data_IF_523592955892
#
_entry.id   IF_523592955892
#
_cell.length_a   1.000
_cell.length_b   1.000
_cell.length_c   1.000
_cell.angle_alpha   90.00
_cell.angle_beta   90.00
_cell.angle_gamma   90.00
#
_symmetry.space_group_name_H-M   'P 1'
#
loop_
_entity.id
_entity.type
_entity.pdbx_description
1 polymer ?
#
# COMPACT_ATOMS: atom_id res chain seq x y z
N UNK A 1 10.53 -2.54 -2.69
CA UNK A 1 10.05 -3.64 -2.15
C UNK A 1 11.14 -4.86 -1.80
N UNK A 2 11.90 -4.91 -0.47
CA UNK A 2 13.29 -5.85 -0.20
C UNK A 2 13.08 -6.11 0.49
N UNK A 3 11.90 -6.25 1.77
CA UNK A 3 11.88 -6.72 2.86
C UNK A 3 11.26 -8.21 2.34
N UNK A 4 10.19 -8.06 1.75
CA UNK A 4 9.01 -9.12 1.48
C UNK A 4 9.63 -9.92 0.67
N UNK A 5 10.14 -9.58 -0.70
CA UNK A 5 10.70 -10.42 -1.08
C UNK A 5 12.27 -11.00 -0.41
N UNK A 6 12.98 -10.60 0.32
CA UNK A 6 14.12 -11.37 1.13
C UNK A 6 13.25 -12.63 1.62
N UNK A 7 11.82 -12.48 2.53
CA UNK A 7 11.54 -13.53 3.08
C UNK A 7 11.11 -14.37 2.28
N UNK A 8 10.20 -14.09 1.06
CA UNK A 8 9.90 -15.22 -0.08
C UNK A 8 11.49 -15.47 -0.44
N UNK A 9 12.19 -15.67 -0.71
CA UNK A 9 13.53 -16.00 -1.27
C UNK A 9 14.09 -16.92 -0.51
N UNK A 10 14.20 -16.66 0.87
CA UNK A 10 14.38 -17.70 2.36
C UNK A 10 13.17 -18.59 2.87
N UNK A 11 12.38 -18.56 1.48
CA UNK A 11 10.97 -19.51 1.70
C UNK A 11 10.05 -19.62 3.33
N UNK A 12 10.48 -18.24 3.65
CA UNK A 12 9.36 -17.95 5.42
C UNK A 12 7.85 -17.87 4.24
N UNK A 13 7.51 -18.42 5.11
CA UNK A 13 5.95 -18.85 4.54
C UNK A 13 4.68 -17.46 5.12
N UNK A 14 5.60 -17.25 6.65
CA UNK A 14 4.80 -16.00 7.42
C UNK A 14 4.46 -14.84 6.48
N UNK A 15 5.00 -14.33 5.15
CA UNK A 15 4.70 -13.28 4.39
C UNK A 15 3.68 -13.41 3.78
N UNK A 16 2.85 -14.54 3.39
CA UNK A 16 1.57 -15.14 2.74
C UNK A 16 0.76 -14.61 3.89
N UNK A 17 1.21 -14.76 5.15
CA UNK A 17 0.05 -14.55 6.27
C UNK A 17 -0.30 -13.11 6.57
N UNK A 18 1.40 -12.52 6.50
CA UNK A 18 0.95 -11.09 6.17
C UNK A 18 0.27 -10.16 5.14
N UNK A 19 0.24 -10.86 3.93
CA UNK A 19 -0.32 -10.05 2.51
C UNK A 19 -1.85 -10.31 2.58
N UNK A 20 -2.67 -11.45 3.38
CA UNK A 20 -3.26 -11.71 3.80
C UNK A 20 -4.61 -11.40 4.90
N UNK A 21 -3.66 -11.33 5.80
CA UNK A 21 -3.34 -9.79 6.69
C UNK A 21 -4.39 -8.34 6.13
N UNK A 22 -3.11 -7.98 5.55
CA UNK A 22 -3.22 -6.64 5.09
C UNK A 22 -4.50 -6.56 4.09
N UNK A 23 -4.56 -7.40 3.15
CA UNK A 23 -5.72 -7.17 2.07
C UNK A 23 -6.81 -7.12 2.84
N UNK A 24 -7.29 -8.04 3.88
CA UNK A 24 -8.26 -8.13 4.78
C UNK A 24 -8.74 -6.63 5.21
N UNK A 25 -7.48 -6.11 5.77
CA UNK A 25 -7.21 -4.80 6.77
C UNK A 25 -7.86 -3.65 5.40
N UNK A 26 -7.16 -3.97 4.65
CA UNK A 26 -7.51 -3.34 3.49
C UNK A 26 -8.63 -2.93 2.84
N UNK A 27 -9.74 -4.07 3.15
CA UNK A 27 -11.48 -3.98 2.83
C UNK A 27 -11.81 -3.28 3.93
N UNK A 28 -11.48 -3.31 5.35
CA UNK A 28 -12.03 -2.37 5.84
C UNK A 28 -11.79 -1.41 5.86
N UNK A 29 -10.57 -0.83 5.54
CA UNK A 29 -10.05 0.64 5.46
C UNK A 29 -11.15 1.14 4.37
N UNK A 30 -11.21 0.28 3.13
CA UNK A 30 -11.97 0.84 2.22
C UNK A 30 -13.62 1.16 2.17
N UNK A 31 -14.27 0.42 3.52
CA UNK A 31 -15.28 0.41 4.00
C UNK A 31 -15.51 1.99 4.44
N UNK A 32 -14.12 1.97 4.84
CA UNK A 32 -14.17 3.42 6.09
C UNK A 32 -15.08 4.87 5.26
N UNK A 33 -15.77 5.77 5.59
CA UNK A 33 -16.34 7.04 4.80
C UNK A 33 -15.14 7.86 4.74
N UNK A 34 -14.05 7.94 5.70
CA UNK A 34 -12.76 8.63 5.90
C UNK A 34 -11.72 8.11 4.32
N UNK A 35 -11.79 7.35 3.89
CA UNK A 35 -11.34 6.39 2.84
C UNK A 35 -11.92 7.43 1.38
N UNK A 36 -12.85 8.39 1.65
CA UNK A 36 -13.38 8.76 0.01
C UNK A 36 -12.75 10.31 -0.66
N UNK A 37 -11.87 10.65 0.55
CA UNK A 37 -11.31 12.02 -0.16
C UNK A 37 -9.66 12.49 0.53
N UNK A 38 -8.95 12.74 -0.08
CA UNK A 38 -7.26 12.48 0.10
C UNK A 38 -7.12 12.96 1.79
N UNK A 39 -7.84 14.13 2.18
CA UNK A 39 -7.10 14.76 3.66
C UNK A 39 -8.00 14.12 4.54
N UNK A 40 -8.69 12.86 4.67
CA UNK A 40 -9.31 12.02 5.11
C UNK A 40 -8.47 11.01 5.11
N UNK A 41 -8.30 10.20 3.95
CA UNK A 41 -7.54 8.86 3.96
C UNK A 41 -6.00 8.96 4.15
N UNK A 42 -4.97 10.52 4.23
CA UNK A 42 -4.14 11.25 4.39
C UNK A 42 -3.69 10.69 6.16
N UNK A 43 -5.30 11.37 6.41
CA UNK A 43 -5.25 10.94 8.36
C UNK A 43 -5.26 9.94 8.77
N UNK A 44 -5.92 9.13 8.05
CA UNK A 44 -6.54 7.53 8.12
C UNK A 44 -5.22 6.65 8.01
N UNK A 45 -4.31 6.82 6.83
CA UNK A 45 -2.93 6.16 6.80
C UNK A 45 -2.27 6.68 7.82
N UNK A 46 -2.02 7.69 8.18
CA UNK A 46 -1.15 7.71 9.19
C UNK A 46 -1.52 7.18 11.05
N UNK A 47 -2.70 6.89 10.91
CA UNK A 47 -3.36 5.97 12.12
C UNK A 47 -3.14 4.37 11.86
N UNK A 48 -3.16 3.98 10.88
CA UNK A 48 -3.35 2.78 10.27
C UNK A 48 -1.68 2.24 10.30
N UNK A 49 -0.83 2.89 10.14
CA UNK A 49 0.77 2.45 9.90
C UNK A 49 0.74 1.47 10.95
N UNK A 50 0.66 1.97 12.09
CA UNK A 50 0.95 1.02 13.76
C UNK A 50 0.23 0.03 13.11
N UNK A 51 -0.63 -0.33 12.78
CA UNK A 51 -1.88 -1.56 12.98
C UNK A 51 -0.85 -2.15 11.92
N UNK A 52 -0.09 -2.46 10.87
CA UNK A 52 0.68 -2.88 9.70
C UNK A 52 1.96 -3.15 10.55
N UNK A 53 2.52 -2.08 11.18
CA UNK A 53 3.70 -2.57 11.92
C UNK A 53 3.69 -3.44 12.75
N UNK A 54 2.81 -3.52 13.61
CA UNK A 54 2.07 -4.30 14.57
C UNK A 54 1.71 -5.93 14.09
N UNK A 55 1.00 -6.01 12.61
CA UNK A 55 0.15 -7.44 12.52
C UNK A 55 0.81 -7.73 11.32
N UNK A 56 1.57 -7.08 10.56
CA UNK A 56 2.71 -7.71 9.46
C UNK A 56 3.83 -7.55 9.32
N UNK A 57 4.69 -8.79 10.17
CA UNK A 57 6.27 -9.02 10.32
C UNK A 57 7.21 -8.18 11.12
N UNK A 58 6.57 -6.64 12.06
CA UNK A 58 7.17 -5.96 12.05
C UNK A 58 7.34 -5.21 11.71
N UNK A 59 7.99 -4.05 12.27
CA UNK A 59 8.17 -2.37 12.01
C UNK A 59 7.77 -2.32 10.17
N UNK A 60 9.60 -2.89 9.17
CA UNK A 60 9.86 -3.02 8.18
C UNK A 60 9.19 -3.48 7.42
N UNK A 61 8.89 -4.64 7.54
CA UNK A 61 8.06 -5.47 6.79
C UNK A 61 6.49 -5.25 6.70
N UNK A 62 5.95 -4.79 8.22
CA UNK A 62 4.68 -4.03 7.61
C UNK A 62 4.51 -2.72 7.25
N UNK A 63 5.31 -2.16 7.31
CA UNK A 63 5.73 -0.86 6.33
C UNK A 63 5.26 -1.21 4.36
N UNK A 64 6.02 -2.08 3.96
CA UNK A 64 6.40 -2.39 3.31
C UNK A 64 4.95 -3.36 2.62
N UNK A 65 4.63 -3.60 3.43
CA UNK A 65 3.10 -4.59 2.87
C UNK A 65 1.93 -3.74 3.23
N UNK A 66 1.94 -3.02 4.47
CA UNK A 66 0.73 -1.78 4.09
C UNK A 66 0.82 -0.95 2.40
N UNK A 67 1.66 -1.03 2.34
CA UNK A 67 2.09 -0.19 0.77
C UNK A 67 1.59 -0.88 -0.59
N UNK A 68 2.54 -1.89 -0.32
CA UNK A 68 2.34 -3.18 -1.92
C UNK A 68 0.74 -3.54 -1.54
N UNK A 69 0.25 -4.10 -0.63
CA UNK A 69 -0.73 -4.50 -0.69
C UNK A 69 -2.20 -4.13 -0.81
N UNK A 70 -1.49 -2.28 -0.89
CA UNK A 70 -2.40 -1.02 -0.59
C UNK A 70 -2.80 -0.41 -2.21
N UNK A 71 -1.39 -0.54 -2.97
CA UNK A 71 -0.82 0.02 -4.17
C UNK A 71 -1.84 -1.12 -5.25
N UNK A 72 -0.51 -2.32 -5.18
CA UNK A 72 -0.96 -3.59 -5.79
C UNK A 72 -2.12 -4.09 -5.83
N UNK A 73 -2.68 -4.34 -4.67
CA UNK A 73 -4.01 -4.72 -4.57
C UNK A 73 -4.88 -4.31 -5.15
N UNK A 74 -4.94 -2.99 -6.11
CA UNK A 74 -5.63 -2.31 -7.38
C UNK A 74 -5.14 -2.52 -8.39
N UNK A 75 -3.90 -3.35 -8.93
CA UNK A 75 -3.31 -3.41 -10.28
C UNK A 75 -3.96 -5.18 -10.59
N UNK A 76 -4.21 -4.94 -11.95
CA UNK A 76 -4.50 -6.28 -12.93
C UNK A 76 -3.27 -6.44 -13.69
N UNK A 77 -2.77 -7.46 -13.86
CA UNK A 77 -1.69 -7.89 -14.77
C UNK A 77 -1.90 -7.76 -16.18
N UNK A 78 -3.58 -8.16 -16.21
CA UNK A 78 -3.72 -8.07 -17.79
C UNK A 78 -4.36 -6.39 -18.37
N UNK A 79 -4.44 -5.47 -17.82
CA UNK A 79 -5.34 -4.68 -17.34
C UNK A 79 -4.68 -3.06 -16.96
N UNK A 80 -3.62 -3.31 -15.77
CA UNK A 80 -2.97 -2.63 -15.76
C UNK A 80 -4.18 -1.63 -14.29
N UNK A 81 -3.99 -0.18 -13.75
CA UNK A 81 -4.71 0.35 -13.14
C UNK A 81 -5.99 0.35 -13.61
N UNK A 82 -6.48 0.51 -14.63
CA UNK A 82 -7.78 0.39 -15.41
C UNK A 82 -8.74 0.65 -14.48
N UNK A 83 -10.27 0.33 -14.31
CA UNK A 83 -10.83 1.14 -13.20
C UNK A 83 -10.72 1.37 -11.75
N UNK A 84 -9.35 0.62 -11.25
CA UNK A 84 -8.86 1.16 -10.16
C UNK A 84 -7.95 1.83 -10.15
N UNK A 85 -7.84 3.27 -11.71
CA UNK A 85 -6.81 4.40 -11.69
C UNK A 85 -6.88 5.39 -10.38
N UNK A 86 -8.50 6.25 -10.31
CA UNK A 86 -8.40 6.80 -9.81
C UNK A 86 -8.46 6.59 -8.10
N UNK A 87 -8.41 5.37 -8.03
CA UNK A 87 -8.11 4.91 -6.23
C UNK A 87 -7.05 4.88 -6.06
N UNK A 88 -6.35 4.12 -6.91
CA UNK A 88 -4.85 4.28 -6.60
C UNK A 88 -3.97 5.31 -6.74
N UNK A 89 -4.46 6.50 -7.42
CA UNK A 89 -3.85 7.63 -7.28
C UNK A 89 -4.31 8.68 -6.23
N UNK A 90 -5.37 8.54 -5.38
CA UNK A 90 -6.25 9.11 -4.37
C UNK A 90 -5.26 8.14 -3.40
N UNK A 91 -4.88 7.27 -3.30
CA UNK A 91 -4.22 6.18 -2.31
C UNK A 91 -2.91 7.01 -2.42
N UNK A 92 -1.93 6.56 -3.34
CA UNK A 92 -0.69 7.39 -3.61
C UNK A 92 -0.44 8.74 -2.85
N UNK A 93 -1.43 9.82 -3.21
CA UNK A 93 -1.79 10.89 -3.07
C UNK A 93 -1.57 11.31 -1.28
N UNK A 94 -2.36 10.13 -1.25
CA UNK A 94 -2.84 9.97 0.61
C UNK A 94 -1.31 9.66 1.43
N UNK A 95 -0.86 8.87 0.60
CA UNK A 95 0.13 8.34 1.32
C UNK A 95 1.49 9.76 1.42
N UNK A 96 1.77 10.34 0.56
CA UNK A 96 2.56 11.74 0.07
C UNK A 96 2.06 12.67 1.27
N UNK A 97 0.53 12.58 1.43
CA UNK A 97 -0.24 14.00 1.83
C UNK A 97 -0.03 13.35 3.64
N UNK A 98 0.05 12.05 4.06
CA UNK A 98 -0.31 11.64 5.44
C UNK A 98 1.19 11.85 6.40
N UNK A 99 1.09 11.81 7.89
CA UNK A 99 1.95 11.81 8.68
C UNK A 99 2.88 10.59 8.75
N UNK A 100 2.80 9.41 8.05
CA UNK A 100 3.55 8.27 7.77
C UNK A 100 4.89 8.76 7.65
N UNK A 101 5.84 7.37 8.12
CA UNK A 101 7.45 7.89 7.81
C UNK A 101 7.41 7.58 6.53
N UNK A 102 8.85 8.27 6.76
CA UNK A 102 9.37 8.61 5.36
C UNK A 102 9.51 7.26 4.49
N UNK A 103 9.96 6.05 5.42
CA UNK A 103 9.97 4.94 4.28
C UNK A 103 8.62 4.79 4.08
N UNK A 104 8.08 4.85 4.42
CA UNK A 104 6.23 4.01 3.63
C UNK A 104 6.14 5.27 2.41
N UNK A 105 6.44 6.40 2.57
CA UNK A 105 6.16 7.58 1.46
C UNK A 105 7.26 6.83 0.41
N UNK A 106 8.44 6.53 0.62
CA UNK A 106 9.67 6.38 -0.16
C UNK A 106 9.09 5.16 -0.74
N UNK A 107 8.38 3.79 -0.46
CA UNK A 107 8.44 2.51 -0.74
C UNK A 107 6.93 3.01 -1.53
N UNK A 108 6.49 3.55 -1.55
CA UNK A 108 4.76 4.25 -1.83
C UNK A 108 5.53 4.71 -3.28
N UNK A 109 6.14 5.50 -3.26
CA UNK A 109 7.22 6.27 -4.80
C UNK A 109 7.48 4.69 -5.14
N UNK A 110 8.71 4.40 -4.84
CA UNK A 110 8.79 3.35 -5.47
C UNK A 110 8.01 2.54 -6.41
N UNK A 111 7.11 1.91 -5.39
CA UNK A 111 6.02 1.26 -6.17
C UNK A 111 4.97 1.62 -7.03
N UNK A 112 4.42 3.09 -6.83
CA UNK A 112 4.11 3.50 -7.69
C UNK A 112 4.83 3.75 -9.07
N UNK A 113 5.68 3.99 -9.37
CA UNK A 113 7.06 4.20 -10.29
C UNK A 113 7.11 2.81 -10.91
N UNK A 114 7.31 1.74 -10.11
CA UNK A 114 6.98 0.13 -10.42
C UNK A 114 6.00 0.21 -11.58
N UNK A 115 5.19 0.19 -10.99
CA UNK A 115 3.73 0.17 -12.06
C UNK A 115 3.65 1.13 -12.79
N UNK A 116 3.53 1.92 -13.12
CA UNK A 116 3.48 2.82 -13.86
C UNK A 116 2.70 3.98 -13.48
N UNK A 117 2.08 3.86 -12.60
CA UNK A 117 1.08 4.78 -11.88
C UNK A 117 1.50 6.20 -11.53
N UNK A 118 2.81 6.57 -11.84
CA UNK A 118 3.14 8.15 -12.12
C UNK A 118 2.98 8.83 -13.31
N UNK A 119 3.24 7.56 -14.26
CA UNK A 119 3.51 7.87 -15.89
C UNK A 119 2.03 8.39 -16.47
N UNK A 120 0.95 7.77 -15.89
CA UNK A 120 -0.04 7.73 -16.32
C UNK A 120 -0.67 8.95 -16.49
N UNK A 121 0.01 9.99 -16.16
CA UNK A 121 -0.65 11.17 -16.60
C UNK A 121 0.19 12.32 -18.37
N UNK A 122 0.74 11.20 -18.91
CA UNK A 122 0.98 11.08 -20.01
C UNK A 122 -0.23 10.64 -21.60
N UNK A 123 -1.10 10.71 -21.14
CA UNK A 123 -2.05 11.11 -22.60
C UNK A 123 -3.01 11.62 -22.13
#
# INVERSE_FOLDING_TARGET
>A
MRYSLELLVRGEESIVVHYRKAASHWREIWSRPESGSLSSLASLLTSEQSWFEKNCGGRWVGQEVMVVSGLVGLYETESGFNGGLPRARLLYDAFQSSYCSVEVKSIAEEVARSYDLLDASRV
#
